data_IF_730803305480
#
_entry.id   IF_730803305480
#
_cell.length_a   1.000
_cell.length_b   1.000
_cell.length_c   1.000
_cell.angle_alpha   90.00
_cell.angle_beta   90.00
_cell.angle_gamma   90.00
#
_symmetry.space_group_name_H-M   'P 1'
#
loop_
_entity.id
_entity.type
_entity.pdbx_description
1 polymer ?
#
# COMPACT_ATOMS: atom_id res chain seq x y z
N UNK A 1 -21.30 -6.53 21.80
CA UNK A 1 -20.59 -6.64 20.80
C UNK A 1 -19.66 -6.29 20.48
N UNK A 2 -18.82 -6.65 19.58
CA UNK A 2 -16.89 -6.54 19.65
C UNK A 2 -17.08 -5.19 18.61
N UNK A 3 -17.68 -4.20 19.25
CA UNK A 3 -17.57 -3.04 18.31
C UNK A 3 -15.76 -2.62 17.72
N UNK A 4 -15.90 -2.42 16.41
CA UNK A 4 -14.43 -2.46 15.98
C UNK A 4 -13.79 -0.90 16.20
N UNK A 5 -12.52 -0.82 15.80
CA UNK A 5 -11.77 0.21 16.20
C UNK A 5 -12.52 1.92 15.75
N UNK A 6 -13.06 1.83 14.33
CA UNK A 6 -13.44 2.72 13.70
C UNK A 6 -15.16 2.93 13.78
N UNK A 7 -15.74 1.74 14.53
CA UNK A 7 -17.42 1.68 14.25
C UNK A 7 -17.79 3.34 14.70
N UNK A 8 -18.85 3.62 13.98
CA UNK A 8 -19.38 5.10 14.65
C UNK A 8 -18.40 6.17 13.59
N UNK A 9 -17.71 5.64 12.94
CA UNK A 9 -16.26 6.75 12.25
C UNK A 9 -17.12 6.69 10.30
N UNK A 10 -17.62 7.71 9.87
CA UNK A 10 -17.85 7.90 8.35
C UNK A 10 -17.35 8.38 7.65
N UNK A 11 -16.54 7.91 6.45
CA UNK A 11 -15.89 8.80 5.33
C UNK A 11 -16.44 9.19 4.82
N UNK A 12 -16.24 10.22 4.25
CA UNK A 12 -16.81 10.80 2.62
C UNK A 12 -15.39 10.19 1.59
N UNK A 13 -15.37 8.95 0.71
CA UNK A 13 -14.33 8.87 -0.22
C UNK A 13 -14.63 9.28 -1.80
N UNK A 14 -13.86 10.62 -1.68
CA UNK A 14 -13.81 10.96 -3.03
C UNK A 14 -12.55 10.97 -4.32
N UNK A 15 -11.86 9.64 -3.48
CA UNK A 15 -10.25 9.27 -3.84
C UNK A 15 -10.76 8.45 -5.14
N UNK A 16 -9.56 8.49 -5.50
CA UNK A 16 -9.55 7.46 -6.89
C UNK A 16 -8.23 6.71 -7.27
N UNK A 17 -7.53 5.89 -7.80
CA UNK A 17 -6.70 5.01 -8.40
C UNK A 17 -6.25 4.23 -6.96
N UNK A 18 -5.37 4.76 -6.68
CA UNK A 18 -4.84 4.35 -4.92
C UNK A 18 -4.11 5.19 -4.00
N UNK A 19 -3.76 5.25 -4.13
CA UNK A 19 -3.31 6.26 -2.95
C UNK A 19 -4.25 7.11 -1.88
N UNK A 20 -5.14 7.13 -1.86
CA UNK A 20 -6.47 7.60 -1.43
C UNK A 20 -7.20 6.34 -1.28
N UNK A 21 -7.94 5.72 -1.96
CA UNK A 21 -8.63 4.69 -1.62
C UNK A 21 -8.00 3.43 -1.15
N UNK A 22 -6.28 3.25 -0.63
CA UNK A 22 -5.92 2.55 -0.21
C UNK A 22 -5.83 3.14 1.56
N UNK A 23 -5.69 4.49 1.33
CA UNK A 23 -6.39 5.28 2.92
C UNK A 23 -7.62 4.39 3.42
N UNK A 24 -8.98 4.71 2.66
CA UNK A 24 -10.32 4.58 2.86
C UNK A 24 -10.39 3.22 3.16
N UNK A 25 -9.68 2.09 2.01
CA UNK A 25 -10.01 0.53 2.73
C UNK A 25 -9.09 0.64 4.02
N UNK A 26 -8.57 0.97 4.67
CA UNK A 26 -7.43 0.14 5.84
C UNK A 26 -9.01 1.04 6.92
N UNK A 27 -9.54 2.20 6.61
CA UNK A 27 -10.49 2.32 7.86
C UNK A 27 -11.62 1.58 7.50
N UNK A 28 -12.21 1.16 5.86
CA UNK A 28 -13.14 0.44 6.28
C UNK A 28 -13.06 -0.75 6.77
N UNK A 29 -11.77 -1.70 6.64
CA UNK A 29 -11.51 -2.74 7.44
C UNK A 29 -11.38 -2.77 9.04
N UNK A 30 -11.00 -1.74 9.68
CA UNK A 30 -11.27 -1.39 10.74
C UNK A 30 -12.92 -0.86 11.31
N UNK A 31 -13.14 -0.67 10.56
CA UNK A 31 -15.10 -0.56 10.65
C UNK A 31 -15.63 0.47 10.10
N UNK A 32 -14.68 1.63 9.57
CA UNK A 32 -15.50 2.83 9.40
C UNK A 32 -16.05 2.76 8.20
N UNK A 33 -17.39 3.67 8.43
CA UNK A 33 -18.41 4.02 7.23
C UNK A 33 -17.99 4.56 6.14
N UNK A 34 -17.04 4.04 5.33
CA UNK A 34 -16.38 4.20 3.99
C UNK A 34 -17.60 4.52 2.78
N UNK A 35 -18.02 5.94 2.52
CA UNK A 35 -18.72 6.03 1.25
C UNK A 35 -17.89 6.72 -0.07
N UNK A 36 -17.86 5.88 -0.44
CA UNK A 36 -16.97 6.05 -2.29
C UNK A 36 -18.26 6.69 -3.35
N UNK A 37 -17.72 8.08 -3.62
CA UNK A 37 -18.73 9.18 -4.32
C UNK A 37 -18.29 8.40 -5.82
N UNK A 38 -18.97 8.32 -6.88
CA UNK A 38 -18.57 7.66 -7.65
C UNK A 38 -19.75 8.47 -8.84
N UNK A 39 -19.07 8.44 -10.68
CA UNK A 39 -19.80 9.15 -11.44
C UNK A 39 -19.53 8.32 -13.11
N UNK A 40 -20.61 7.59 -14.10
CA UNK A 40 -20.05 7.05 -14.68
C UNK A 40 -19.23 7.38 -15.51
N UNK A 41 -19.18 9.09 -16.26
CA UNK A 41 -18.64 10.01 -17.15
C UNK A 41 -17.25 9.81 -16.27
N UNK A 42 -17.07 9.73 -15.33
CA UNK A 42 -15.78 10.05 -14.78
C UNK A 42 -15.51 8.69 -13.86
N UNK A 43 -15.33 7.19 -14.39
CA UNK A 43 -15.58 6.25 -13.89
C UNK A 43 -14.21 6.08 -13.63
N UNK A 44 -13.40 5.27 -12.40
CA UNK A 44 -12.50 5.12 -11.74
C UNK A 44 -11.73 4.14 -12.84
N UNK A 45 -10.62 4.04 -13.10
CA UNK A 45 -9.71 3.69 -14.19
C UNK A 45 -9.51 2.17 -13.85
N UNK A 46 -9.24 2.45 -12.73
CA UNK A 46 -9.34 0.76 -11.59
C UNK A 46 -10.28 -0.25 -11.87
N UNK A 47 -11.48 0.30 -11.67
CA UNK A 47 -12.76 -0.65 -12.58
C UNK A 47 -12.91 -0.87 -13.33
N UNK A 48 -11.66 -0.66 -14.57
CA UNK A 48 -11.90 -0.84 -15.88
C UNK A 48 -10.28 -1.82 -16.14
N UNK A 49 -9.61 -1.64 -14.49
CA UNK A 49 -8.09 -2.49 -14.42
C UNK A 49 -8.48 -3.86 -14.38
N UNK A 50 -6.86 -4.36 -14.71
CA UNK A 50 -6.39 -5.79 -14.51
C UNK A 50 -6.11 -6.36 -13.40
N UNK A 51 -6.20 -7.52 -12.67
CA UNK A 51 -7.18 -8.56 -13.36
C UNK A 51 -8.22 -8.02 -13.75
N UNK A 52 -8.95 -8.62 -14.73
CA UNK A 52 -10.70 -9.28 -14.55
C UNK A 52 -10.82 -10.47 -14.67
N UNK A 53 -12.14 -10.79 -14.15
CA UNK A 53 -12.85 -11.66 -14.33
C UNK A 53 -13.86 -11.89 -15.52
N UNK A 54 -13.41 -12.55 -16.49
CA UNK A 54 -14.58 -11.93 -17.61
C UNK A 54 -13.37 -11.94 -18.97
N UNK A 55 -13.82 -11.55 -20.12
CA UNK A 55 -13.14 -11.34 -21.32
C UNK A 55 -12.99 -9.35 -21.37
N UNK A 56 -14.26 -8.83 -21.02
CA UNK A 56 -14.73 -7.45 -20.80
C UNK A 56 -14.64 -6.99 -19.46
N UNK A 57 -14.54 -5.71 -19.58
CA UNK A 57 -14.73 -4.63 -18.62
C UNK A 57 -16.35 -4.76 -18.13
N UNK A 58 -16.55 -4.34 -17.22
CA UNK A 58 -18.07 -4.21 -16.77
C UNK A 58 -17.87 -2.82 -16.03
N UNK A 59 -16.55 -2.52 -15.53
CA UNK A 59 -16.78 -1.66 -14.23
C UNK A 59 -16.86 -2.10 -12.47
N UNK A 60 -17.46 -3.70 -13.07
CA UNK A 60 -17.41 -4.60 -11.73
C UNK A 60 -16.94 -5.67 -11.65
N UNK A 61 -16.13 -5.89 -12.17
CA UNK A 61 -15.37 -7.28 -12.31
C UNK A 61 -13.76 -7.13 -12.37
N UNK A 62 -12.80 -6.26 -11.63
CA UNK A 62 -11.98 -5.77 -11.85
C UNK A 62 -11.54 -6.15 -10.67
N UNK A 63 -10.21 -7.08 -10.42
CA UNK A 63 -9.86 -7.60 -9.20
C UNK A 63 -8.86 -6.16 -8.77
N UNK A 64 -8.74 -5.29 -9.48
CA UNK A 64 -7.67 -4.17 -8.69
C UNK A 64 -8.61 -3.22 -8.24
N UNK A 65 -9.66 -2.77 -8.76
CA UNK A 65 -10.65 -2.29 -7.78
C UNK A 65 -11.43 -3.15 -6.82
N UNK A 66 -11.79 -4.32 -6.91
CA UNK A 66 -11.88 -4.98 -5.63
C UNK A 66 -11.17 -5.27 -4.63
N UNK A 67 -9.81 -5.65 -4.73
CA UNK A 67 -8.84 -5.11 -3.92
C UNK A 67 -9.11 -4.22 -2.98
N UNK A 68 -9.09 -2.98 -3.35
CA UNK A 68 -8.63 -1.56 -2.94
C UNK A 68 -10.23 -0.54 -2.32
N UNK A 69 -11.18 -1.87 -2.76
CA UNK A 69 -12.39 -0.89 -2.79
C UNK A 69 -13.97 -1.85 -1.87
N UNK A 70 -12.98 -3.48 -0.88
CA UNK A 70 -13.65 -4.37 -0.14
C UNK A 70 -14.24 -3.53 0.90
N UNK A 71 -15.07 -3.98 1.78
CA UNK A 71 -15.92 -2.98 3.06
C UNK A 71 -16.10 -1.80 2.79
N UNK A 72 -16.16 -0.91 1.69
CA UNK A 72 -16.63 0.15 1.13
C UNK A 72 -18.40 0.14 0.53
N UNK A 73 -18.84 1.48 0.85
CA UNK A 73 -20.19 1.68 -0.08
C UNK A 73 -19.92 2.49 -1.74
N UNK A 74 -20.53 2.33 -2.22
CA UNK A 74 -20.20 3.00 -3.44
C UNK A 74 -21.72 3.62 -4.03
N UNK A 75 -21.68 5.31 -4.70
CA UNK A 75 -22.71 5.79 -4.21
C UNK A 75 -22.36 6.42 -6.34
N UNK A 76 -23.76 6.04 -6.75
CA UNK A 76 -23.58 7.34 -7.96
C UNK A 76 -24.16 8.52 -7.71
N UNK A 77 -23.38 9.55 -7.97
CA UNK A 77 -23.52 10.94 -7.56
C UNK A 77 -22.27 11.66 -8.99
N UNK A 78 -23.53 12.71 -9.47
CA UNK A 78 -23.39 14.08 -9.95
C UNK A 78 -22.99 14.97 -9.27
N UNK A 79 -21.46 14.76 -8.85
CA UNK A 79 -21.64 16.43 -8.34
C UNK A 79 -20.97 17.89 -8.76
N UNK A 80 -20.84 17.54 -9.77
CA UNK A 80 -20.80 18.68 -10.80
C UNK A 80 -22.84 19.32 -10.96
N UNK A 81 -23.58 18.33 -10.75
CA UNK A 81 -24.57 19.44 -10.91
C UNK A 81 -25.02 19.91 -9.45
N UNK A 82 -25.53 21.71 -9.85
CA UNK A 82 -25.90 21.81 -8.30
C UNK A 82 -26.59 21.26 -7.51
N UNK A 83 -27.14 20.59 -7.96
CA UNK A 83 -28.15 20.11 -7.14
C UNK A 83 -27.41 18.93 -6.62
N UNK A 84 -26.84 18.20 -7.21
CA UNK A 84 -25.83 17.29 -6.67
C UNK A 84 -24.57 17.30 -6.22
N UNK A 85 -23.90 18.80 -6.14
CA UNK A 85 -23.44 19.52 -4.96
C UNK A 85 -23.61 19.55 -4.01
N UNK A 86 -24.84 20.12 -3.95
CA UNK A 86 -25.69 20.34 -2.62
C UNK A 86 -26.14 18.81 -1.70
N UNK A 87 -26.08 17.82 -2.25
CA UNK A 87 -26.20 16.49 -1.99
C UNK A 87 -24.66 16.32 -1.37
N UNK A 88 -23.93 16.10 -2.42
CA UNK A 88 -22.64 16.02 -1.61
C UNK A 88 -21.98 16.82 -0.13
N UNK A 89 -22.58 18.47 0.21
CA UNK A 89 -22.42 18.85 1.03
C UNK A 89 -23.26 18.37 2.17
N UNK A 90 -24.46 17.91 1.90
CA UNK A 90 -24.95 17.11 2.65
C UNK A 90 -24.29 15.98 3.75
N UNK A 91 -23.93 15.08 2.32
CA UNK A 91 -23.02 14.05 2.92
C UNK A 91 -22.08 14.19 3.84
N UNK A 92 -21.53 15.40 3.19
CA UNK A 92 -20.10 15.80 4.17
C UNK A 92 -20.46 16.19 5.24
N UNK A 93 -21.58 17.00 5.63
CA UNK A 93 -21.67 17.31 6.89
C UNK A 93 -22.51 16.14 7.44
N UNK A 94 -22.88 14.96 6.98
CA UNK A 94 -22.98 13.73 7.68
C UNK A 94 -21.68 13.09 8.11
N UNK A 95 -20.41 13.44 7.87
CA UNK A 95 -18.95 12.71 7.82
C UNK A 95 -18.37 13.55 8.99
N UNK A 96 -17.21 12.39 9.50
CA UNK A 96 -16.65 12.66 10.53
C UNK A 96 -15.06 12.91 9.45
N UNK A 97 -14.83 12.29 8.55
CA UNK A 97 -13.67 12.43 7.31
C UNK A 97 -13.95 12.77 5.88
N UNK A 98 -13.03 13.62 5.38
CA UNK A 98 -13.15 13.58 3.75
C UNK A 98 -12.17 12.97 3.51
N UNK A 99 -12.64 12.01 2.54
CA UNK A 99 -10.82 11.95 1.75
C UNK A 99 -10.69 12.22 0.07
N UNK A 100 -9.81 13.02 -0.23
CA UNK A 100 -9.77 13.14 -1.77
C UNK A 100 -8.11 12.97 -2.01
N UNK A 101 -7.93 12.51 -3.57
CA UNK A 101 -6.65 12.56 -3.81
C UNK A 101 -6.73 13.64 -5.42
N UNK A 102 -6.93 14.90 -5.53
CA UNK A 102 -7.11 15.55 -6.96
C UNK A 102 -5.93 15.97 -6.62
N UNK A 103 -5.75 17.04 -7.71
CA UNK A 103 -4.47 18.05 -7.91
C UNK A 103 -4.84 19.06 -6.78
N UNK A 104 -4.27 19.77 -6.67
CA UNK A 104 -4.47 20.89 -5.25
C UNK A 104 -5.64 21.82 -5.20
N UNK A 105 -5.70 21.91 -6.33
CA UNK A 105 -6.90 23.31 -7.09
C UNK A 105 -8.36 22.71 -6.95
N UNK A 106 -8.46 21.26 -6.66
CA UNK A 106 -10.49 20.65 -7.60
C UNK A 106 -11.09 21.00 -6.27
N UNK A 107 -10.73 20.78 -5.05
CA UNK A 107 -11.54 20.87 -4.36
C UNK A 107 -11.80 22.64 -3.43
N UNK A 108 -10.87 23.24 -3.40
CA UNK A 108 -11.30 24.73 -3.81
C UNK A 108 -12.09 25.50 -4.64
N UNK A 109 -11.66 24.90 -5.87
CA UNK A 109 -12.27 25.54 -6.96
C UNK A 109 -13.88 24.88 -6.95
N UNK A 110 -14.17 23.66 -6.16
CA UNK A 110 -15.55 23.42 -5.68
C UNK A 110 -15.89 24.08 -4.76
N UNK A 111 -15.39 25.37 -3.52
CA UNK A 111 -16.00 25.60 -2.99
C UNK A 111 -15.98 24.73 -1.80
N UNK A 112 -14.81 23.83 -1.63
CA UNK A 112 -15.33 22.51 -0.70
C UNK A 112 -13.67 22.38 -0.01
N UNK A 113 -12.85 23.36 -0.28
CA UNK A 113 -11.61 23.66 0.96
C UNK A 113 -11.55 23.16 2.03
N UNK A 114 -11.20 23.61 2.74
CA UNK A 114 -10.66 22.90 4.07
C UNK A 114 -11.26 24.27 5.22
N UNK A 115 -11.45 25.28 4.44
CA UNK A 115 -12.06 26.34 5.13
C UNK A 115 -13.72 26.27 5.29
N UNK A 116 -13.97 25.88 4.14
CA UNK A 116 -15.32 25.69 3.65
C UNK A 116 -16.03 24.71 4.69
N UNK A 117 -15.34 23.88 4.42
CA UNK A 117 -15.55 22.05 4.76
C UNK A 117 -15.62 22.42 6.76
N UNK A 118 -15.07 23.04 7.01
CA UNK A 118 -14.89 23.33 8.64
C UNK A 118 -15.86 24.41 8.84
N UNK A 119 -16.50 25.21 8.26
CA UNK A 119 -18.04 25.80 8.14
C UNK A 119 -18.97 24.79 8.28
N UNK A 120 -18.74 23.74 7.43
CA UNK A 120 -20.00 22.91 7.33
C UNK A 120 -19.84 21.76 8.59
N UNK A 121 -18.52 21.41 9.52
CA UNK A 121 -18.31 20.84 10.44
C UNK A 121 -16.96 20.99 11.19
N UNK A 122 -17.16 21.55 12.00
CA UNK A 122 -16.08 22.38 12.82
C UNK A 122 -15.17 21.18 13.44
N UNK A 123 -15.71 19.85 13.31
CA UNK A 123 -15.01 18.72 13.84
C UNK A 123 -14.50 17.93 12.79
N UNK A 124 -14.50 18.45 11.42
CA UNK A 124 -14.42 17.83 9.89
C UNK A 124 -12.73 17.35 9.89
N UNK A 125 -12.36 15.94 9.98
CA UNK A 125 -11.17 15.95 9.60
C UNK A 125 -10.76 15.96 7.72
N UNK A 126 -10.22 16.61 6.97
CA UNK A 126 -9.95 17.15 5.50
C UNK A 126 -8.86 15.88 5.64
N UNK A 127 -8.42 15.14 4.99
CA UNK A 127 -7.36 14.76 4.29
C UNK A 127 -7.23 14.65 2.69
N UNK A 128 -6.07 15.51 2.75
CA UNK A 128 -5.56 15.42 1.36
C UNK A 128 -4.48 14.97 1.07
N UNK A 129 -4.31 13.69 -0.19
CA UNK A 129 -3.21 12.85 -0.77
C UNK A 129 -3.00 13.81 -2.06
N UNK A 130 -1.90 14.05 -2.14
CA UNK A 130 -1.48 14.96 -3.40
C UNK A 130 -0.07 14.77 -3.45
N UNK A 131 0.84 14.98 -4.85
CA UNK A 131 1.75 14.36 -5.26
C UNK A 131 2.73 14.98 -4.29
N UNK A 132 2.62 16.47 -4.28
CA UNK A 132 3.69 17.42 -3.66
C UNK A 132 3.23 17.95 -2.42
N UNK A 133 1.81 18.10 -2.15
CA UNK A 133 1.17 18.63 -0.51
C UNK A 133 0.50 20.07 -1.17
N UNK A 134 0.18 20.96 -0.52
CA UNK A 134 -0.59 21.96 -1.20
C UNK A 134 -0.12 23.00 -1.12
N UNK A 135 1.26 23.05 -0.66
CA UNK A 135 2.36 24.53 -0.46
C UNK A 135 3.72 24.14 -1.49
N UNK A 136 4.41 24.83 -1.31
CA UNK A 136 5.45 25.22 -2.35
C UNK A 136 5.48 25.23 -3.61
N UNK A 137 6.77 25.38 -4.22
CA UNK A 137 6.71 25.69 -5.74
C UNK A 137 5.82 24.79 -6.92
N UNK A 138 5.76 23.38 -6.46
CA UNK A 138 5.91 21.88 -7.14
C UNK A 138 3.85 22.11 -6.41
N UNK A 139 3.07 22.17 -5.85
CA UNK A 139 2.21 22.14 -5.44
C UNK A 139 0.93 21.50 -6.88
N UNK A 140 1.17 22.49 -7.92
CA UNK A 140 0.78 22.18 -9.07
C UNK A 140 0.95 21.21 -10.05
N UNK A 141 1.90 20.28 -9.77
CA UNK A 141 2.13 18.89 -10.20
C UNK A 141 1.48 17.77 -9.73
N UNK A 142 1.29 17.03 -10.59
CA UNK A 142 0.14 15.92 -10.68
C UNK A 142 1.43 14.04 -10.58
N UNK A 143 1.37 13.76 -9.66
CA UNK A 143 2.19 12.31 -9.57
C UNK A 143 1.76 11.09 -9.97
N UNK A 144 2.47 10.30 -10.38
CA UNK A 144 1.85 8.86 -10.20
C UNK A 144 2.85 7.94 -9.02
N UNK A 145 2.38 6.93 -8.88
CA UNK A 145 3.35 6.03 -7.81
C UNK A 145 4.82 5.90 -8.30
N UNK A 146 5.27 5.52 -9.77
CA UNK A 146 6.13 5.79 -10.37
C UNK A 146 7.08 6.54 -10.12
N UNK A 147 6.38 8.01 -10.45
CA UNK A 147 6.96 9.47 -10.60
C UNK A 147 7.06 9.72 -9.07
N UNK A 148 6.32 9.78 -8.37
CA UNK A 148 6.68 10.17 -6.46
C UNK A 148 7.77 9.11 -6.36
N UNK A 149 7.69 7.79 -6.54
CA UNK A 149 9.50 6.89 -6.16
C UNK A 149 10.25 7.27 -6.62
N UNK A 150 10.50 7.92 -7.95
CA UNK A 150 11.62 8.64 -8.80
C UNK A 150 12.05 9.98 -7.83
N UNK A 151 11.19 10.80 -7.59
CA UNK A 151 11.40 12.16 -7.02
C UNK A 151 11.58 11.85 -5.25
N UNK A 152 11.46 10.50 -4.95
CA UNK A 152 11.52 10.66 -3.37
C UNK A 152 12.78 9.92 -3.01
N UNK A 153 13.63 9.99 -4.41
CA UNK A 153 14.82 9.19 -4.27
C UNK A 153 15.13 7.34 -4.65
N UNK A 154 14.03 6.71 -4.19
CA UNK A 154 14.08 5.43 -4.00
C UNK A 154 14.23 4.94 -5.43
N UNK A 155 13.54 5.29 -6.31
CA UNK A 155 14.61 4.60 -7.70
C UNK A 155 16.17 4.67 -7.98
N UNK A 156 16.24 6.20 -7.80
CA UNK A 156 17.77 5.97 -7.49
C UNK A 156 18.98 5.42 -6.92
N UNK A 157 18.57 5.27 -5.63
CA UNK A 157 19.03 4.49 -4.47
C UNK A 157 18.61 2.67 -4.62
N UNK A 158 18.32 2.21 -5.87
CA UNK A 158 18.14 0.60 -6.02
C UNK A 158 17.96 0.21 -7.31
N UNK A 159 18.66 -1.17 -7.58
CA UNK A 159 19.25 -1.93 -8.68
C UNK A 159 20.73 -2.30 -8.35
N UNK A 160 20.83 -2.74 -9.26
CA UNK A 160 22.28 -3.92 -9.63
C UNK A 160 23.23 -2.39 -9.99
N UNK A 161 24.42 -2.67 -9.30
CA UNK A 161 26.27 -1.91 -9.20
C UNK A 161 25.90 -1.76 -10.83
N UNK A 162 26.31 -0.78 -11.15
CA UNK A 162 26.82 -0.25 -13.06
C UNK A 162 25.51 -0.79 -13.52
N UNK A 163 23.99 -0.76 -13.18
CA UNK A 163 23.26 -0.72 -13.85
C UNK A 163 22.23 0.39 -13.95
N UNK A 164 21.46 0.68 -14.98
CA UNK A 164 20.83 1.69 -14.90
C UNK A 164 19.35 1.36 -13.85
N UNK A 165 18.64 3.15 -13.16
CA UNK A 165 18.26 3.09 -12.12
C UNK A 165 16.57 2.27 -12.18
N UNK A 166 16.20 1.33 -11.44
CA UNK A 166 15.32 0.01 -11.44
C UNK A 166 14.67 0.71 -10.29
N UNK A 167 13.28 1.21 -9.87
CA UNK A 167 12.40 1.20 -8.73
C UNK A 167 11.91 -0.26 -8.49
N UNK A 168 11.07 -0.05 -7.45
CA UNK A 168 10.89 -1.69 -6.20
C UNK A 168 9.65 -2.13 -6.85
N UNK A 169 9.10 -1.23 -8.14
CA UNK A 169 7.89 -1.51 -8.53
C UNK A 169 6.74 -0.57 -9.29
N UNK A 170 5.68 -1.33 -9.09
CA UNK A 170 4.20 -0.36 -9.84
C UNK A 170 3.89 0.10 -8.55
N UNK A 171 3.69 1.45 -8.48
CA UNK A 171 2.53 2.29 -7.86
C UNK A 171 3.00 1.71 -5.98
N UNK A 172 4.12 1.75 -5.44
CA UNK A 172 4.65 1.30 -4.26
C UNK A 172 4.40 2.63 -3.74
N UNK A 173 4.28 3.88 -4.13
CA UNK A 173 4.33 5.02 -3.46
C UNK A 173 2.89 5.21 -3.19
N UNK A 174 2.06 4.87 -3.78
CA UNK A 174 0.49 5.15 -3.95
C UNK A 174 0.03 4.12 -2.40
N UNK A 175 0.54 3.09 -2.68
CA UNK A 175 0.55 2.16 -1.20
C UNK A 175 0.77 2.53 -0.10
N UNK A 176 2.11 3.36 -0.19
CA UNK A 176 2.90 3.82 1.29
C UNK A 176 2.11 5.31 1.51
N UNK A 177 2.03 6.19 0.70
CA UNK A 177 1.31 7.13 0.50
C UNK A 177 -0.01 6.94 1.42
N UNK A 178 -1.00 5.78 1.20
CA UNK A 178 -2.56 5.35 1.36
C UNK A 178 -2.39 5.19 3.08
N UNK A 179 -1.18 4.37 3.63
CA UNK A 179 -1.04 3.91 5.13
C UNK A 179 -0.73 4.99 5.63
N UNK A 180 0.41 6.10 5.12
CA UNK A 180 0.55 7.17 6.08
C UNK A 180 -0.55 8.12 6.41
N UNK A 181 -1.43 8.27 5.44
CA UNK A 181 -2.47 9.11 5.57
C UNK A 181 -3.51 8.27 6.11
N UNK A 182 -4.06 6.97 6.02
CA UNK A 182 -4.14 6.24 7.39
C UNK A 182 -4.21 6.46 8.67
N UNK A 183 -3.01 6.51 8.74
CA UNK A 183 -2.25 6.71 9.98
C UNK A 183 -2.68 8.25 10.35
N UNK A 184 -2.72 8.93 9.72
CA UNK A 184 -2.70 10.92 9.80
C UNK A 184 -4.33 10.64 10.40
N UNK A 185 -5.12 10.32 9.31
CA UNK A 185 -6.61 10.16 9.81
C UNK A 185 -6.75 9.79 11.02
N UNK A 186 -6.28 8.58 12.06
CA UNK A 186 -6.00 8.03 12.94
C UNK A 186 -5.81 8.78 14.23
N UNK A 187 -4.88 9.97 13.68
CA UNK A 187 -4.06 10.56 14.72
C UNK A 187 -5.11 12.18 14.83
N UNK A 188 -5.70 12.33 13.80
CA UNK A 188 -6.71 13.67 13.84
C UNK A 188 -7.50 13.16 14.37
N UNK A 189 -8.26 12.05 14.33
CA UNK A 189 -9.22 11.78 14.89
C UNK A 189 -9.28 11.41 16.66
N UNK A 190 -7.63 11.18 16.77
CA UNK A 190 -7.53 11.24 18.37
C UNK A 190 -7.33 12.28 19.04
N UNK A 191 -6.91 13.41 18.34
CA UNK A 191 -6.63 14.91 18.48
C UNK A 191 -8.17 15.30 18.42
N UNK A 192 -9.02 15.42 17.33
CA UNK A 192 -10.35 15.38 18.10
C UNK A 192 -11.17 15.09 19.13
N UNK A 193 -10.82 13.97 18.99
CA UNK A 193 -11.71 13.12 20.73
C UNK A 193 -11.21 13.99 21.73
N UNK A 194 -9.82 14.88 22.03
CA UNK A 194 -9.59 15.51 22.73
C UNK A 194 -9.59 16.61 22.76
N UNK A 195 -9.93 17.53 22.44
CA UNK A 195 -10.41 18.91 21.70
C UNK A 195 -11.60 18.96 21.32
N UNK A 196 -12.31 18.23 20.77
CA UNK A 196 -13.52 18.79 19.89
C UNK A 196 -12.90 19.07 18.43
N UNK A 197 -11.71 19.22 18.09
CA UNK A 197 -11.76 20.64 16.67
C UNK A 197 -11.40 19.37 15.57
N UNK A 198 -11.55 19.41 14.26
CA UNK A 198 -10.85 18.69 12.94
C UNK A 198 -9.17 19.44 12.92
N UNK A 199 -9.54 18.82 11.62
CA UNK A 199 -8.00 19.13 11.48
C UNK A 199 -7.79 18.99 9.96
N UNK A 200 -7.23 19.54 9.22
CA UNK A 200 -6.57 19.63 7.64
C UNK A 200 -5.07 18.88 7.46
N UNK A 201 -5.32 17.74 6.98
CA UNK A 201 -4.10 16.48 6.77
C UNK A 201 -3.57 16.85 4.98
N UNK A 202 -2.55 17.46 5.11
CA UNK A 202 -1.79 18.19 3.44
C UNK A 202 -0.99 16.64 3.51
N UNK A 203 -1.06 15.90 2.70
CA UNK A 203 -0.15 14.24 2.56
C UNK A 203 0.55 14.78 0.87
N UNK A 204 1.85 14.74 1.49
CA UNK A 204 2.82 14.53 0.12
C UNK A 204 3.62 13.43 -0.37
N UNK A 205 2.66 12.63 -1.43
CA UNK A 205 3.14 11.41 -1.75
C UNK A 205 5.22 10.87 -1.59
N UNK A 206 5.25 12.36 -2.21
CA UNK A 206 7.13 12.59 -2.37
C UNK A 206 7.48 12.37 -1.14
N UNK A 207 7.37 13.65 -0.28
CA UNK A 207 7.76 13.43 1.12
C UNK A 207 7.30 12.11 1.98
N UNK A 208 6.47 11.24 1.76
CA UNK A 208 6.15 10.45 2.75
C UNK A 208 7.33 9.32 1.91
N UNK A 209 7.69 9.33 0.57
CA UNK A 209 8.79 8.55 0.21
C UNK A 209 9.96 8.80 0.90
N UNK A 210 10.09 10.36 1.14
CA UNK A 210 11.41 10.35 1.43
C UNK A 210 11.90 10.35 3.05
N UNK A 211 11.26 10.16 4.00
CA UNK A 211 11.04 9.61 4.73
C UNK A 211 11.32 8.10 4.83
N UNK A 212 11.61 7.48 3.70
CA UNK A 212 12.10 6.22 3.67
C UNK A 212 13.50 5.97 3.48
N UNK A 213 14.09 7.30 3.08
CA UNK A 213 15.75 7.19 2.56
C UNK A 213 16.39 8.09 3.34
N UNK A 214 16.22 8.40 4.56
CA UNK A 214 16.72 9.51 5.39
C UNK A 214 17.79 9.83 5.75
N UNK A 215 18.29 7.96 6.00
CA UNK A 215 19.64 7.84 6.55
C UNK A 215 20.69 8.08 5.16
N UNK A 216 20.09 7.45 3.90
CA UNK A 216 21.14 8.12 2.44
C UNK A 216 21.12 9.94 2.62
N UNK A 217 20.13 10.42 2.69
CA UNK A 217 19.76 11.83 3.05
C UNK A 217 21.31 12.48 3.51
N UNK A 218 21.30 11.57 5.17
CA UNK A 218 22.39 12.36 6.04
C UNK A 218 23.99 11.61 5.84
N UNK A 219 23.97 10.04 4.92
CA UNK A 219 25.16 10.04 4.35
C UNK A 219 25.85 10.76 3.66
N UNK A 220 24.95 11.40 2.68
CA UNK A 220 25.89 11.93 1.65
C UNK A 220 25.70 13.49 2.44
N UNK A 221 25.41 14.26 3.30
CA UNK A 221 25.92 15.22 3.99
C UNK A 221 26.65 15.05 4.64
N UNK A 222 27.32 13.79 5.58
CA UNK A 222 28.00 13.81 6.35
C UNK A 222 29.67 13.20 5.53
N UNK A 223 29.19 12.45 4.58
CA UNK A 223 30.40 11.92 4.17
C UNK A 223 30.38 11.95 2.36
N UNK A 224 29.24 12.63 1.92
CA UNK A 224 29.42 12.97 0.69
C UNK A 224 29.21 11.68 -0.44
N UNK A 225 28.64 10.86 0.33
CA UNK A 225 28.60 9.06 -0.46
C UNK A 225 27.51 9.80 -1.71
N UNK A 226 27.75 8.96 -2.77
CA UNK A 226 26.40 9.25 -4.23
C UNK A 226 26.74 7.58 -4.22
N UNK A 227 25.00 7.07 -4.02
CA UNK A 227 24.33 5.85 -4.37
C UNK A 227 24.58 5.38 -5.31
N UNK A 228 25.57 5.63 -6.52
CA UNK A 228 25.83 5.86 -7.88
C UNK A 228 27.32 5.74 -8.41
N UNK A 229 27.61 6.67 -7.74
CA UNK A 229 29.23 7.62 -7.81
C UNK A 229 29.94 5.93 -7.17
N UNK A 230 29.13 6.22 -6.13
CA UNK A 230 30.62 5.50 -5.19
C UNK A 230 30.65 3.82 -5.50
N UNK A 231 31.59 2.94 -5.28
CA UNK A 231 32.11 1.72 -6.10
C UNK A 231 31.17 0.77 -4.99
N UNK A 232 30.49 -0.09 -5.87
CA UNK A 232 29.87 -0.87 -4.95
C UNK A 232 28.01 -0.70 -4.52
N UNK A 233 27.83 1.00 -5.04
CA UNK A 233 26.41 0.92 -4.86
C UNK A 233 25.21 1.41 -5.80
N UNK A 234 24.13 1.25 -6.19
CA UNK A 234 23.56 0.00 -5.12
C UNK A 234 23.72 -0.63 -4.82
N UNK A 235 23.68 -1.43 -3.17
CA UNK A 235 23.88 -2.59 -3.30
C UNK A 235 23.13 -3.85 -3.69
N UNK A 236 22.31 -3.92 -4.68
CA UNK A 236 21.28 -4.75 -4.79
C UNK A 236 20.65 -5.53 -3.39
N UNK A 237 21.18 -6.81 -3.72
CA UNK A 237 20.75 -7.48 -2.36
C UNK A 237 21.75 -7.52 -1.02
N UNK A 238 23.07 -7.06 -1.37
CA UNK A 238 23.83 -7.19 -0.29
C UNK A 238 23.64 -6.41 0.95
N UNK A 239 24.39 -6.29 1.66
CA UNK A 239 23.78 -5.66 2.92
C UNK A 239 24.93 -4.72 2.93
N UNK A 240 24.32 -3.15 2.54
CA UNK A 240 24.93 -1.90 2.98
C UNK A 240 25.54 -1.72 4.24
N UNK A 241 24.47 -1.81 5.45
CA UNK A 241 24.72 -1.05 6.65
C UNK A 241 23.91 -1.81 7.54
N UNK A 242 24.47 -2.87 8.63
CA UNK A 242 25.61 -3.05 8.31
C UNK A 242 26.56 -4.25 7.83
N UNK A 243 27.83 -3.84 7.26
CA UNK A 243 28.03 -4.52 6.14
C UNK A 243 28.49 -6.29 6.63
N UNK A 244 27.90 -7.38 6.26
CA UNK A 244 27.94 -8.62 6.32
C UNK A 244 27.68 -9.10 5.06
N UNK A 245 28.02 -10.65 5.09
CA UNK A 245 28.28 -11.63 4.16
C UNK A 245 28.56 -12.68 5.22
N UNK A 246 27.55 -13.67 4.64
CA UNK A 246 26.76 -13.45 2.61
C UNK A 246 25.30 -13.04 3.76
N UNK A 247 24.94 -11.93 2.68
CA UNK A 247 23.99 -11.39 2.41
C UNK A 247 22.90 -11.21 0.98
N UNK A 248 22.25 -12.24 0.19
CA UNK A 248 22.04 -11.99 -1.16
C UNK A 248 21.12 -13.10 -1.49
N UNK A 249 20.54 -13.17 -2.45
CA UNK A 249 19.80 -13.90 -2.98
C UNK A 249 20.39 -14.51 -4.57
N UNK A 250 19.86 -15.97 -4.63
CA UNK A 250 20.92 -16.57 -5.08
C UNK A 250 19.91 -17.70 -5.87
N UNK A 251 20.59 -18.19 -7.21
CA UNK A 251 19.51 -18.73 -8.03
C UNK A 251 19.66 -20.22 -8.62
N UNK A 252 17.97 -20.52 -7.76
CA UNK A 252 17.84 -21.75 -7.93
C UNK A 252 17.69 -22.56 -8.64
N UNK A 253 17.08 -23.92 -9.16
CA UNK A 253 16.55 -23.92 -10.39
C UNK A 253 15.33 -24.03 -10.86
N UNK A 254 14.50 -24.08 -12.06
CA UNK A 254 13.23 -23.50 -12.26
C UNK A 254 13.41 -22.29 -13.21
N UNK A 255 12.49 -21.65 -13.42
CA UNK A 255 11.92 -20.37 -14.16
C UNK A 255 12.16 -19.08 -12.83
N UNK A 256 13.03 -18.60 -13.29
CA UNK A 256 13.53 -17.05 -12.27
C UNK A 256 13.19 -17.65 -10.60
N UNK A 257 13.44 -18.84 -10.60
CA UNK A 257 13.85 -18.83 -8.80
C UNK A 257 14.65 -18.66 -8.14
N UNK A 258 14.42 -17.61 -6.83
CA UNK A 258 15.86 -17.30 -6.22
C UNK A 258 15.33 -17.49 -4.39
N UNK A 259 16.30 -17.42 -3.93
CA UNK A 259 16.69 -18.05 -2.44
C UNK A 259 17.42 -16.55 -1.55
N UNK A 260 16.74 -16.02 -1.14
CA UNK A 260 17.27 -15.00 -0.37
C UNK A 260 18.37 -15.47 0.88
N UNK A 261 19.35 -15.59 1.32
CA UNK A 261 19.90 -15.79 2.78
C UNK A 261 20.83 -14.97 3.61
N UNK A 262 20.68 -14.93 4.22
CA UNK A 262 21.39 -13.66 5.62
C UNK A 262 22.20 -14.45 5.93
N UNK A 263 23.98 -14.64 6.83
CA UNK A 263 24.33 -14.87 8.00
C UNK A 263 25.07 -13.40 8.82
N UNK A 264 24.21 -12.83 9.62
CA UNK A 264 24.65 -11.70 10.28
C UNK A 264 25.59 -11.43 11.59
N UNK A 265 25.82 -12.81 12.19
CA UNK A 265 26.93 -13.20 12.85
C UNK A 265 27.76 -14.37 12.98
N UNK A 266 28.27 -14.65 13.93
CA UNK A 266 29.12 -16.19 13.83
C UNK A 266 28.33 -17.15 14.05
N UNK A 267 27.32 -17.58 14.50
CA UNK A 267 26.20 -18.30 14.79
C UNK A 267 25.92 -18.51 13.69
N UNK A 268 25.18 -17.37 13.45
CA UNK A 268 24.29 -17.91 11.83
C UNK A 268 25.01 -18.45 10.38
N UNK A 269 26.31 -17.67 10.50
CA UNK A 269 27.54 -17.97 9.76
C UNK A 269 27.91 -19.81 9.68
N UNK A 270 28.22 -20.14 11.16
CA UNK A 270 28.79 -21.62 11.34
C UNK A 270 27.35 -22.72 10.67
N UNK A 271 25.73 -22.02 10.96
CA UNK A 271 24.80 -22.56 10.69
C UNK A 271 24.65 -22.86 9.34
N UNK A 272 25.32 -21.66 8.66
CA UNK A 272 24.97 -21.88 7.45
C UNK A 272 26.20 -22.79 6.34
N UNK A 273 27.48 -22.76 6.72
CA UNK A 273 28.73 -23.25 6.74
C UNK A 273 27.86 -25.16 6.83
N UNK A 274 27.33 -25.85 7.96
CA UNK A 274 27.20 -26.90 8.07
C UNK A 274 25.94 -27.41 7.34
N UNK A 275 25.33 -26.78 6.61
CA UNK A 275 24.28 -26.88 5.44
C UNK A 275 24.98 -27.27 3.90
N UNK A 276 25.61 -25.74 3.92
CA UNK A 276 26.13 -25.61 2.76
C UNK A 276 27.49 -26.48 2.63
N UNK A 277 28.15 -26.59 3.26
CA UNK A 277 29.46 -27.48 3.13
C UNK A 277 30.44 -27.52 3.97
N UNK A 278 31.49 -28.11 5.03
CA UNK A 278 31.65 -28.24 5.77
C UNK A 278 33.33 -27.32 5.63
N UNK A 279 33.64 -27.56 4.48
CA UNK A 279 34.41 -26.82 3.95
C UNK A 279 34.88 -25.20 3.90
N UNK A 280 33.78 -24.50 3.65
CA UNK A 280 33.48 -23.13 3.78
C UNK A 280 33.69 -22.47 5.10
N UNK A 281 33.75 -23.59 6.67
CA UNK A 281 33.74 -23.34 7.43
C UNK A 281 35.88 -22.99 7.85
N UNK A 282 36.20 -24.19 7.21
CA UNK A 282 37.65 -24.37 7.58
C UNK A 282 38.23 -23.44 6.97
N UNK A 283 37.94 -22.65 5.56
CA UNK A 283 38.01 -21.93 4.52
C UNK A 283 39.04 -20.82 4.65
N UNK A 284 40.38 -20.36 4.81
CA UNK A 284 40.94 -19.29 5.40
C UNK A 284 40.28 -18.06 4.93
N UNK A 285 39.70 -17.61 3.64
CA UNK A 285 38.97 -16.83 3.11
C UNK A 285 37.35 -16.35 3.94
N UNK A 286 37.10 -17.46 4.84
CA UNK A 286 35.73 -17.15 5.20
C UNK A 286 35.88 -17.01 6.88
N UNK A 287 36.85 -17.11 7.31
CA UNK A 287 36.96 -17.37 8.75
C UNK A 287 36.64 -16.27 9.59
N UNK A 288 36.67 -15.09 9.27
CA UNK A 288 36.06 -13.62 9.39
C UNK A 288 35.06 -13.27 8.86
N UNK A 289 33.71 -12.02 9.20
CA UNK A 289 33.02 -11.42 8.50
C UNK A 289 34.10 -10.30 7.67
N UNK A 290 35.01 -9.70 7.99
CA UNK A 290 35.88 -9.23 7.36
C UNK A 290 36.57 -9.62 6.00
N UNK A 291 37.09 -10.99 6.37
CA UNK A 291 37.61 -11.95 4.85
C UNK A 291 36.40 -12.25 4.27
N UNK A 292 35.15 -12.62 4.77
CA UNK A 292 34.55 -12.65 3.60
C UNK A 292 33.81 -11.77 2.88
N UNK A 293 33.74 -10.17 3.49
CA UNK A 293 33.40 -9.22 2.52
C UNK A 293 34.64 -9.07 1.63
N UNK A 294 35.83 -9.14 1.91
CA UNK A 294 37.32 -8.99 0.95
C UNK A 294 36.92 -10.29 -0.24
N UNK A 295 36.33 -11.72 0.04
CA UNK A 295 36.06 -12.69 -0.79
C UNK A 295 34.85 -12.57 -1.29
N UNK A 296 33.81 -11.76 -1.40
CA UNK A 296 32.57 -11.75 -1.21
C UNK A 296 31.80 -12.65 -2.29
N UNK A 297 33.00 -12.18 -3.34
CA UNK A 297 32.50 -12.72 -4.69
C UNK A 297 32.43 -14.54 -5.04
N UNK A 298 33.81 -14.96 -4.85
CA UNK A 298 33.87 -16.37 -4.00
C UNK A 298 33.17 -17.03 -3.56
N UNK A 299 32.39 -16.38 -2.06
CA UNK A 299 31.26 -17.09 -1.23
C UNK A 299 30.74 -17.02 -1.84
N UNK A 300 29.99 -16.15 -2.94
CA UNK A 300 28.79 -15.69 -3.43
C UNK A 300 28.71 -16.75 -4.42
N UNK A 301 29.66 -17.22 -5.09
CA UNK A 301 30.12 -18.50 -5.93
C UNK A 301 29.69 -20.09 -5.03
N UNK A 302 30.46 -19.85 -4.14
CA UNK A 302 30.07 -21.17 -3.19
C UNK A 302 28.93 -21.60 -2.83
N UNK A 303 27.77 -20.32 -2.59
CA UNK A 303 26.60 -20.57 -1.81
C UNK A 303 25.66 -21.00 -2.86
N UNK A 304 25.57 -20.21 -3.85
CA UNK A 304 25.37 -20.22 -5.14
C UNK A 304 25.38 -21.26 -6.26
N UNK A 305 26.25 -21.77 -6.15
CA UNK A 305 26.42 -23.36 -6.62
C UNK A 305 26.05 -24.57 -5.59
N UNK A 306 25.62 -24.60 -4.16
CA UNK A 306 25.18 -25.24 -3.51
C UNK A 306 23.65 -25.12 -3.84
N UNK A 307 23.15 -23.62 -3.74
CA UNK A 307 21.21 -23.30 -4.00
C UNK A 307 20.93 -24.27 -5.35
N UNK A 308 21.87 -23.58 -6.16
CA UNK A 308 21.42 -24.35 -7.86
C UNK A 308 21.33 -25.96 -7.74
N UNK A 309 21.41 -26.72 -6.94
CA UNK A 309 21.03 -27.92 -6.65
C UNK A 309 20.21 -28.51 -5.92
N UNK A 310 19.59 -27.43 -5.42
CA UNK A 310 18.66 -27.76 -4.40
C UNK A 310 17.04 -27.00 -4.60
N UNK A 311 16.14 -27.31 -4.88
CA UNK A 311 14.77 -26.88 -5.11
C UNK A 311 14.60 -25.74 -3.72
N UNK A 312 14.00 -24.34 -4.13
CA UNK A 312 13.91 -22.88 -3.31
C UNK A 312 13.17 -23.31 -1.71
N UNK A 313 12.32 -24.00 -2.12
CA UNK A 313 11.58 -24.08 -0.61
C UNK A 313 12.01 -25.16 0.09
N UNK A 314 12.57 -26.54 -0.52
CA UNK A 314 13.28 -27.21 0.59
C UNK A 314 14.81 -26.80 1.09
N UNK A 315 15.61 -25.90 0.45
CA UNK A 315 16.63 -25.33 0.76
C UNK A 315 16.32 -24.49 2.03
N UNK A 316 15.36 -23.53 1.58
CA UNK A 316 15.13 -23.01 2.78
C UNK A 316 14.54 -23.36 3.96
N UNK A 317 13.49 -24.32 3.60
CA UNK A 317 13.01 -25.16 5.31
C UNK A 317 14.51 -25.81 5.62
N UNK A 318 15.46 -26.32 4.92
CA UNK A 318 16.71 -26.82 5.81
C UNK A 318 18.04 -25.61 6.31
N UNK A 319 17.83 -24.27 5.52
CA UNK A 319 18.38 -23.44 5.98
C UNK A 319 17.97 -22.79 7.49
N UNK A 320 16.29 -22.67 7.34
CA UNK A 320 15.98 -22.13 8.53
C UNK A 320 15.79 -23.03 9.73
N UNK A 321 15.69 -24.64 9.54
CA UNK A 321 15.59 -25.76 10.76
C UNK A 321 17.11 -25.64 10.78
N UNK A 322 18.26 -24.95 10.24
CA UNK A 322 19.14 -24.91 11.02
C UNK A 322 19.68 -23.40 11.65
N UNK A 323 19.03 -22.74 11.94
CA UNK A 323 18.88 -21.28 12.72
C UNK A 323 19.69 -19.98 11.53
N UNK A 324 19.52 -20.76 9.96
CA UNK A 324 19.89 -19.32 9.02
C UNK A 324 18.60 -18.74 8.98
N UNK A 325 18.92 -17.47 8.31
CA UNK A 325 17.78 -16.89 7.90
C UNK A 325 18.10 -17.15 6.55
N UNK A 326 16.54 -17.55 5.55
CA UNK A 326 16.36 -17.67 4.95
C UNK A 326 15.10 -17.88 4.14
N UNK A 327 15.18 -16.78 2.58
CA UNK A 327 13.08 -17.35 2.45
C UNK A 327 13.39 -17.35 1.01
N UNK A 328 12.50 -18.04 0.19
CA UNK A 328 12.51 -18.21 -1.29
C UNK A 328 11.35 -16.63 -1.93
N UNK A 329 12.56 -16.02 -3.15
CA UNK A 329 11.77 -15.13 -3.55
C UNK A 329 10.36 -15.67 -3.78
N UNK A 330 8.89 -15.33 -3.26
CA UNK A 330 7.89 -16.12 -3.61
C UNK A 330 7.17 -15.50 -4.59
N UNK A 331 6.41 -16.02 -5.81
CA UNK A 331 5.62 -15.34 -6.48
C UNK A 331 4.27 -15.21 -6.10
N UNK A 332 3.16 -14.72 -6.46
CA UNK A 332 1.80 -14.63 -5.91
C UNK A 332 1.40 -15.94 -6.13
N UNK A 333 1.40 -16.90 -6.58
CA UNK A 333 0.79 -18.44 -6.73
C UNK A 333 1.40 -18.68 -5.09
N UNK A 334 3.28 -18.63 -5.42
CA UNK A 334 3.46 -19.24 -3.85
C UNK A 334 2.96 -19.15 -2.66
N UNK A 335 2.38 -17.66 -2.89
CA UNK A 335 2.21 -17.22 -1.53
C UNK A 335 0.25 -17.53 -1.23
N UNK A 336 -0.57 -17.75 -2.56
CA UNK A 336 -1.50 -18.33 -2.39
C UNK A 336 -1.59 -19.43 -2.41
N UNK A 337 -1.10 -20.35 -2.50
CA UNK A 337 -1.13 -21.66 -2.76
C UNK A 337 -0.60 -23.02 -1.69
N UNK A 338 1.23 -22.05 -1.79
CA UNK A 338 2.26 -22.94 -0.90
C UNK A 338 2.60 -22.40 0.49
N UNK A 339 2.49 -21.38 0.63
CA UNK A 339 2.94 -20.59 1.79
C UNK A 339 2.39 -21.17 3.30
N UNK A 340 3.21 -22.03 4.15
CA UNK A 340 2.46 -22.45 5.42
C UNK A 340 1.97 -21.08 6.56
N UNK A 341 2.88 -20.28 6.43
CA UNK A 341 3.15 -19.19 7.56
C UNK A 341 1.60 -18.15 6.97
N UNK A 342 1.09 -17.81 5.66
CA UNK A 342 0.10 -17.24 5.40
C UNK A 342 -1.09 -17.82 5.61
N UNK A 343 -0.43 -18.82 5.84
CA UNK A 343 -2.04 -20.37 5.97
C UNK A 343 -1.88 -20.42 7.13
N UNK A 344 -1.64 -20.32 7.80
CA UNK A 344 -1.51 -20.67 9.51
C UNK A 344 -2.01 -18.45 9.86
N UNK A 345 -1.86 -18.09 9.44
CA UNK A 345 -2.17 -16.87 9.57
C UNK A 345 -3.65 -16.52 9.25
N UNK A 346 -4.12 -17.67 8.72
CA UNK A 346 -6.02 -17.69 7.94
C UNK A 346 -5.76 -16.24 6.67
N UNK A 347 -4.30 -15.60 6.25
CA UNK A 347 -3.95 -14.61 4.95
C UNK A 347 -5.07 -14.41 4.34
N UNK A 348 -5.40 -15.25 3.67
CA UNK A 348 -6.81 -15.29 2.49
C UNK A 348 -7.93 -15.77 2.79
N UNK A 349 -9.16 -14.95 2.34
CA UNK A 349 -10.61 -14.77 2.84
C UNK A 349 -11.12 -14.67 1.70
N UNK A 350 -12.08 -15.88 1.55
CA UNK A 350 -13.20 -16.09 0.57
C UNK A 350 -14.33 -15.03 0.81
N UNK A 351 -14.59 -14.07 -0.24
CA UNK A 351 -16.25 -13.29 -0.36
C UNK A 351 -16.51 -13.70 -1.55
N UNK A 352 -18.07 -13.58 -1.20
CA UNK A 352 -19.01 -13.77 -2.17
C UNK A 352 -18.62 -12.19 -3.19
N UNK A 353 -18.55 -11.69 -4.76
CA UNK A 353 -18.96 -10.43 -5.41
C UNK A 353 -20.06 -11.55 -6.35
N UNK A 354 -20.97 -10.26 -6.62
CA UNK A 354 -21.66 -10.43 -8.20
C UNK A 354 -21.43 -10.96 -9.28
N UNK A 355 -20.41 -10.15 -9.75
CA UNK A 355 -19.62 -10.52 -11.26
C UNK A 355 -18.60 -11.56 -10.66
N UNK A 356 -17.76 -11.12 -9.37
CA UNK A 356 -16.16 -11.95 -9.56
C UNK A 356 -16.77 -13.48 -9.13
N UNK A 357 -18.00 -13.73 -8.53
CA UNK A 357 -17.92 -14.75 -7.92
C UNK A 357 -17.26 -15.12 -6.27
N UNK A 358 -16.99 -16.36 -6.10
CA UNK A 358 -16.71 -16.06 -4.90
C UNK A 358 -14.61 -15.89 -4.60
N UNK A 359 -14.44 -15.03 -4.43
CA UNK A 359 -12.79 -14.71 -4.40
C UNK A 359 -11.57 -14.23 -3.37
N UNK A 360 -11.15 -15.00 -3.29
CA UNK A 360 -10.04 -14.41 -2.35
C UNK A 360 -9.43 -13.15 -2.14
N UNK A 361 -9.50 -12.50 -1.26
CA UNK A 361 -8.89 -11.41 -0.52
C UNK A 361 -7.63 -11.37 0.67
N UNK A 362 -6.69 -10.44 -0.10
CA UNK A 362 -5.52 -10.34 1.14
C UNK A 362 -6.06 -9.86 2.70
N UNK A 363 -5.34 -10.38 3.85
CA UNK A 363 -6.02 -10.27 4.81
C UNK A 363 -5.75 -8.80 5.71
N UNK A 364 -6.47 -8.70 6.36
CA UNK A 364 -6.11 -6.83 6.88
C UNK A 364 -4.81 -6.96 8.22
N UNK A 365 -4.03 -5.79 8.16
CA UNK A 365 -2.95 -5.54 8.86
C UNK A 365 -3.58 -4.12 9.25
N UNK A 366 -2.57 -4.29 10.74
CA UNK A 366 -2.04 -5.08 11.76
C UNK A 366 -3.59 -6.06 12.56
N UNK A 367 -3.17 -7.24 12.74
CA UNK A 367 -3.64 -8.28 13.75
C UNK A 367 -4.28 -7.49 15.03
N UNK A 368 -4.98 -6.84 15.52
CA UNK A 368 -5.26 -6.51 16.88
C UNK A 368 -5.74 -7.75 17.31
N UNK A 369 -5.64 -7.86 19.07
CA UNK A 369 -6.06 -9.30 19.53
C UNK A 369 -7.13 -8.50 20.37
N UNK A 370 -7.57 -7.84 20.65
CA UNK A 370 -8.64 -6.78 20.92
C UNK A 370 -10.06 -6.42 20.13
N UNK A 371 -9.14 -6.04 19.12
CA UNK A 371 -10.38 -5.69 18.33
C UNK A 371 -9.78 -5.67 16.48
N UNK A 372 -10.04 -6.86 16.03
CA UNK A 372 -9.52 -7.07 15.08
C UNK A 372 -10.42 -6.37 13.68
N UNK A 373 -9.84 -6.19 13.04
CA UNK A 373 -10.23 -5.69 11.47
C UNK A 373 -11.02 -6.51 10.96
N UNK A 374 -12.27 -6.85 10.15
CA UNK A 374 -12.85 -7.67 9.60
C UNK A 374 -13.03 -7.34 8.19
N UNK A 375 -13.01 -8.69 7.21
CA UNK A 375 -14.08 -8.66 6.03
C UNK A 375 -15.33 -9.00 5.91
N UNK A 376 -16.32 -7.85 5.93
CA UNK A 376 -17.70 -8.26 5.99
C UNK A 376 -18.46 -8.25 4.62
N UNK A 377 -17.92 -7.46 3.82
CA UNK A 377 -18.37 -7.39 2.18
C UNK A 377 -16.90 -7.04 1.34
N UNK A 378 -17.50 -8.32 0.25
CA UNK A 378 -16.86 -7.76 -1.19
C UNK A 378 -16.52 -6.21 -1.19
N UNK A 379 -15.72 -5.71 -2.49
CA UNK A 379 -16.16 -4.35 -3.29
C UNK A 379 -17.64 -4.41 -3.58
N UNK A 380 -18.25 -3.15 -3.46
CA UNK A 380 -19.53 -2.45 -4.18
C UNK A 380 -19.38 -2.75 -5.58
N UNK A 381 -20.26 -3.06 -6.17
CA UNK A 381 -20.85 -2.91 -7.87
C UNK A 381 -21.11 -1.10 -7.82
N UNK A 382 -20.99 -0.65 -9.34
CA UNK A 382 -21.04 0.73 -9.22
C UNK A 382 -22.47 1.42 -8.59
N UNK A 383 -22.40 2.24 -7.81
CA UNK A 383 -23.78 2.83 -7.43
C UNK A 383 -24.90 1.63 -6.24
N UNK A 384 -24.30 0.60 -6.00
CA UNK A 384 -24.68 -0.47 -5.12
C UNK A 384 -25.27 0.14 -3.85
N UNK A 385 -25.38 1.46 -3.25
CA UNK A 385 -25.77 1.67 -2.11
C UNK A 385 -26.19 3.04 -2.20
N UNK A 386 -26.50 3.22 -3.47
CA UNK A 386 -26.68 4.93 -3.44
C UNK A 386 -28.25 5.50 -2.70
N UNK A 387 -29.36 4.53 -3.07
CA UNK A 387 -30.60 4.87 -2.37
C UNK A 387 -30.69 4.81 -0.95
N UNK A 388 -29.64 4.01 -0.16
CA UNK A 388 -29.95 3.27 0.83
C UNK A 388 -28.93 4.25 1.37
N UNK A 389 -27.77 5.12 1.15
CA UNK A 389 -27.21 5.83 1.64
C UNK A 389 -27.73 7.25 1.71
N UNK A 390 -28.41 7.86 0.86
CA UNK A 390 -29.54 9.08 0.33
C UNK A 390 -30.38 8.81 1.42
N UNK A 391 -31.20 8.14 1.79
CA UNK A 391 -31.96 7.76 2.52
C UNK A 391 -31.41 7.92 3.75
N UNK A 392 -30.45 7.07 4.47
CA UNK A 392 -30.39 6.75 5.69
C UNK A 392 -29.00 7.67 6.45
N UNK A 393 -28.07 8.06 5.48
CA UNK A 393 -27.38 9.32 5.58
C UNK A 393 -27.90 10.14 5.29
N UNK A 394 -28.05 10.89 4.48
CA UNK A 394 -28.15 11.89 3.62
C UNK A 394 -29.73 12.48 4.53
N UNK A 395 -30.57 11.65 4.60
CA UNK A 395 -31.95 12.06 5.30
C UNK A 395 -33.02 12.24 4.08
N UNK A 396 -32.60 12.06 2.98
CA UNK A 396 -33.42 12.00 1.66
C UNK A 396 -34.82 11.66 1.51
N UNK A 397 -35.87 12.32 1.02
CA UNK A 397 -37.34 11.53 1.07
C UNK A 397 -37.38 10.89 -0.03
N UNK A 398 -37.90 9.82 -0.40
CA UNK A 398 -38.21 8.69 -1.93
C UNK A 398 -38.27 9.89 -2.86
N UNK A 399 -38.94 10.82 -2.39
CA UNK A 399 -39.69 11.66 -3.27
C UNK A 399 -38.80 12.60 -4.08
N UNK A 400 -38.22 13.05 -3.04
CA UNK A 400 -36.70 13.84 -3.40
C UNK A 400 -35.98 12.89 -3.93
N UNK A 401 -35.33 11.87 -3.69
CA UNK A 401 -34.66 11.11 -4.58
C UNK A 401 -34.91 10.72 -5.70
N UNK A 402 -36.57 10.30 -6.42
CA UNK A 402 -36.89 10.01 -7.49
C UNK A 402 -36.70 11.25 -8.16
N UNK A 403 -37.08 12.51 -7.73
CA UNK A 403 -36.95 13.91 -8.69
C UNK A 403 -35.39 14.75 -8.84
N UNK A 404 -34.05 13.97 -8.22
CA UNK A 404 -33.14 14.28 -8.22
C UNK A 404 -33.00 13.12 -9.59
N UNK A 405 -32.91 11.69 -9.43
CA UNK A 405 -32.78 10.87 -10.13
C UNK A 405 -33.31 11.11 -12.09
N UNK A 406 -34.49 12.03 -11.96
CA UNK A 406 -35.04 12.40 -12.87
C UNK A 406 -34.15 13.72 -13.36
N UNK A 407 -33.50 14.32 -12.39
CA UNK A 407 -32.48 15.50 -13.24
C UNK A 407 -31.32 15.06 -13.65
N UNK A 408 -31.23 13.67 -13.00
CA UNK A 408 -29.67 12.90 -13.60
C UNK A 408 -28.63 13.46 -12.84
N UNK A 409 -28.64 13.73 -11.63
CA UNK A 409 -28.02 14.22 -10.61
C UNK A 409 -27.97 12.58 -9.80
N UNK A 410 -28.32 11.14 -9.43
CA UNK A 410 -28.38 10.03 -9.52
C UNK A 410 -28.42 9.14 -10.78
N UNK A 411 -27.84 7.97 -10.54
CA UNK A 411 -27.79 7.20 -11.85
C UNK A 411 -28.70 5.70 -11.36
#
# INVERSE_FOLDING_TARGET
MNDMPLDGIRVCDLTWIIAGPVCTRVLADFGAEVIRVEHEQALDSIRMGRPLVGETPTGNNSGFFNYISRNKKSIALNARHPDGHDVLRRLIAASDVVVENFSASVMDSWGLGYDQLREINPGIIYCSVSGFGHSGRDKEFTTWGPTAQALSGLTYMSGVPGMPSAGWGYSFMDHTAGYYAANAVMMALHHRNRTGEGQWIDMSQVEAGIVLTGPAVLDAQVNGTSWRADPGLPPGNHAWEPKVAPHNAYRAPGEDRWLAIAATNDAEWKALASVVGPDLESDPKFASNESRLEHELALDEAIGAWVAEHDAYDAMELLQGAGVPAGMCQTAGDRFERDPQLKSRDWWHVLPHPELGDCDYDGIVPKLSLAPGQMRKSSPTFGEDTADVMRDVVGMTDEEFFSLTELGVFM
#
